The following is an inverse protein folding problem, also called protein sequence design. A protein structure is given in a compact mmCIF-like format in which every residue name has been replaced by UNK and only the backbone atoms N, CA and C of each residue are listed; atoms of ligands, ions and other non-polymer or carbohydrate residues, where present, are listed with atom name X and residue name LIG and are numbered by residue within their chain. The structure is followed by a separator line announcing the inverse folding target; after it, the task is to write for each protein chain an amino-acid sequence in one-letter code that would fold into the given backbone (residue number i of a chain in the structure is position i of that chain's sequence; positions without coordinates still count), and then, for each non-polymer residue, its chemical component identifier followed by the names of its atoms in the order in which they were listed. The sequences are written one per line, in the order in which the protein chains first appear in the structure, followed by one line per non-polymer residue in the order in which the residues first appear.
data_IF_342147309693
#
_entry.id   IF_342147309693
#
_cell.length_a   1.000
_cell.length_b   1.000
_cell.length_c   1.000
_cell.angle_alpha   90.00
_cell.angle_beta   90.00
_cell.angle_gamma   90.00
#
_symmetry.space_group_name_H-M   'P 1'
#
loop_
_entity.id
_entity.type
_entity.pdbx_description
1 polymer ?
#
# COMPACT_ATOMS: atom_id res chain seq x y z
N UNK A 1 -0.56 -9.33 10.45
CA UNK A 1 0.34 -9.65 9.23
C UNK A 1 1.47 -10.99 10.00
N UNK A 2 1.42 -12.11 10.08
CA UNK A 2 2.29 -12.56 10.19
C UNK A 2 2.01 -13.75 9.42
N UNK A 3 3.02 -14.40 8.53
CA UNK A 3 2.33 -15.36 7.76
C UNK A 3 3.60 -16.72 7.92
N UNK A 4 3.33 -17.53 7.35
CA UNK A 4 4.27 -18.80 8.13
C UNK A 4 5.28 -18.92 6.60
N UNK A 5 6.24 -19.22 5.85
CA UNK A 5 7.36 -19.57 5.25
C UNK A 5 6.44 -20.13 4.03
N UNK A 6 6.65 -20.61 3.09
CA UNK A 6 6.05 -21.16 1.93
C UNK A 6 4.48 -20.81 2.25
N UNK A 7 3.76 -20.38 2.41
CA UNK A 7 2.20 -20.35 2.27
C UNK A 7 1.80 -18.91 1.99
N UNK A 8 0.47 -18.51 1.63
CA UNK A 8 -0.37 -18.14 1.05
C UNK A 8 -0.27 -16.50 1.71
N UNK A 9 -0.30 -15.74 1.67
CA UNK A 9 -0.71 -14.59 2.05
C UNK A 9 -1.72 -13.35 1.42
N UNK A 10 -3.11 -12.88 1.84
CA UNK A 10 -3.22 -12.39 1.27
C UNK A 10 -3.80 -10.92 2.22
N UNK A 11 -2.91 -10.01 1.57
CA UNK A 11 -3.38 -8.56 1.54
C UNK A 11 -4.69 -7.67 1.12
N UNK A 12 -5.66 -7.07 2.00
CA UNK A 12 -6.80 -6.87 1.74
C UNK A 12 -6.68 -5.37 1.78
N UNK A 13 -7.46 -4.55 0.77
CA UNK A 13 -7.18 -2.94 0.74
C UNK A 13 -8.82 -2.82 0.40
N UNK A 14 -9.58 -1.72 1.10
CA UNK A 14 -10.65 -1.46 0.85
C UNK A 14 -11.30 -0.30 0.69
N UNK A 15 -11.56 0.62 -0.72
CA UNK A 15 -11.68 2.31 -0.82
C UNK A 15 -13.26 2.60 -0.96
N UNK A 16 -13.61 3.47 -0.17
CA UNK A 16 -14.61 4.09 -0.60
C UNK A 16 -14.87 5.29 -1.38
N UNK A 17 -15.19 5.58 -2.65
CA UNK A 17 -14.77 6.55 -3.15
C UNK A 17 -15.85 7.06 -4.11
N UNK A 18 -15.86 8.51 -4.16
CA UNK A 18 -16.87 9.30 -5.14
C UNK A 18 -15.61 10.22 -5.81
N UNK A 19 -15.87 9.92 -7.37
CA UNK A 19 -16.18 8.44 -7.97
C UNK A 19 -15.61 7.08 -7.65
N UNK A 20 -15.52 6.38 -8.44
CA UNK A 20 -14.84 5.12 -8.02
C UNK A 20 -13.48 5.18 -8.33
N UNK A 21 -12.80 4.78 -7.16
CA UNK A 21 -11.98 4.71 -6.72
C UNK A 21 -10.74 3.73 -7.45
N UNK A 22 -9.78 3.62 -8.36
CA UNK A 22 -8.33 2.96 -8.82
C UNK A 22 -7.68 2.56 -7.52
N UNK A 23 -7.43 1.39 -7.20
CA UNK A 23 -6.40 0.45 -6.62
C UNK A 23 -5.13 0.23 -6.80
N UNK A 24 -3.98 0.26 -6.81
CA UNK A 24 -2.64 -0.05 -7.01
C UNK A 24 -1.99 -0.37 -5.84
N UNK A 25 -1.31 -1.67 -5.90
CA UNK A 25 -0.21 -2.24 -5.15
C UNK A 25 1.25 -2.15 -5.46
N UNK A 26 2.04 -1.62 -4.25
CA UNK A 26 3.37 -0.95 -4.39
C UNK A 26 4.34 -1.82 -3.10
N UNK A 27 5.07 -2.63 -3.84
CA UNK A 27 6.02 -3.13 -2.65
C UNK A 27 7.42 -1.86 -2.71
N UNK A 28 7.82 -1.80 -1.49
CA UNK A 28 8.90 -0.90 -1.28
C UNK A 28 10.21 -1.64 -0.42
N UNK A 29 11.26 -1.61 -0.95
CA UNK A 29 12.38 -1.81 -0.24
C UNK A 29 13.42 -0.60 -0.34
N UNK A 30 13.43 0.07 0.77
CA UNK A 30 14.34 1.14 0.97
C UNK A 30 13.25 2.35 0.36
N UNK A 31 14.04 2.57 -1.00
CA UNK A 31 13.82 3.76 -1.98
C UNK A 31 12.74 3.38 -2.94
N UNK A 32 13.41 2.08 -3.41
CA UNK A 32 12.94 1.33 -4.91
C UNK A 32 11.70 0.87 -4.94
N UNK A 33 10.50 1.23 -5.31
CA UNK A 33 9.09 0.91 -5.08
C UNK A 33 8.79 0.15 -6.50
N UNK A 34 8.23 -0.60 -6.55
CA UNK A 34 8.01 -2.05 -7.22
C UNK A 34 6.34 -1.98 -7.81
N UNK A 35 5.94 -1.30 -8.34
CA UNK A 35 4.73 -2.45 -8.55
C UNK A 35 4.38 -3.59 -8.74
N UNK A 36 3.46 -3.67 -8.43
CA UNK A 36 3.11 -5.05 -7.96
C UNK A 36 2.14 -5.42 -8.61
N UNK A 37 2.47 -5.77 -10.29
CA UNK A 37 1.36 -6.64 -11.61
C UNK A 37 0.94 -7.67 -11.51
N UNK A 38 -0.06 -8.21 -12.23
CA UNK A 38 -0.44 -9.36 -12.23
C UNK A 38 0.75 -10.04 -12.44
N UNK A 39 1.24 -11.64 -12.09
CA UNK A 39 2.22 -12.25 -12.46
C UNK A 39 3.43 -13.19 -12.10
N UNK A 40 3.23 -14.53 -11.96
CA UNK A 40 4.61 -15.10 -11.14
C UNK A 40 3.44 -15.35 -9.35
N UNK A 41 4.44 -14.68 -8.20
CA UNK A 41 3.86 -15.21 -7.21
C UNK A 41 2.92 -14.48 -6.52
N UNK A 42 3.10 -13.11 -7.39
CA UNK A 42 1.86 -11.39 -6.67
C UNK A 42 1.06 -11.37 -7.71
N UNK A 43 -0.12 -11.57 -7.04
CA UNK A 43 -1.75 -11.77 -7.74
C UNK A 43 -2.36 -10.62 -7.38
N UNK A 44 -2.75 -9.72 -8.09
CA UNK A 44 -3.52 -8.64 -7.43
C UNK A 44 -4.79 -8.99 -8.26
N UNK A 45 -6.06 -8.94 -7.40
CA UNK A 45 -7.51 -8.81 -7.65
C UNK A 45 -8.28 -7.75 -7.12
N UNK A 46 -9.34 -6.70 -8.27
CA UNK A 46 -10.19 -6.08 -7.76
C UNK A 46 -11.26 -6.00 -8.37
N UNK A 47 -12.25 -5.71 -7.17
CA UNK A 47 -13.62 -5.86 -7.60
C UNK A 47 -14.08 -4.66 -7.12
N UNK A 48 -15.26 -3.91 -7.74
CA UNK A 48 -16.00 -3.05 -7.03
C UNK A 48 -17.38 -2.69 -7.41
N UNK A 49 -17.97 -2.57 -5.91
CA UNK A 49 -19.65 -2.48 -6.38
C UNK A 49 -20.57 -0.96 -6.00
N UNK A 50 -21.04 -0.57 -6.72
CA UNK A 50 -21.72 0.23 -6.44
C UNK A 50 -22.39 0.18 -5.20
N UNK A 51 -22.50 1.64 -4.30
CA UNK A 51 -23.18 1.61 -3.38
C UNK A 51 -24.05 2.15 -3.78
N UNK A 52 -25.85 1.58 -3.84
CA UNK A 52 -26.85 2.55 -3.78
C UNK A 52 -26.82 3.56 -3.27
N UNK A 53 -27.09 4.69 -3.74
CA UNK A 53 -27.34 5.88 -3.38
C UNK A 53 -28.41 6.34 -3.30
N UNK A 54 -29.60 4.81 -2.40
CA UNK A 54 -30.84 5.60 -2.15
C UNK A 54 -31.31 6.83 -1.38
N UNK A 55 -30.84 8.07 -1.72
CA UNK A 55 -31.33 8.82 -1.14
C UNK A 55 -29.92 10.32 -2.04
N UNK A 56 -30.85 10.81 -2.50
CA UNK A 56 -30.74 12.30 -3.37
C UNK A 56 -31.60 12.84 -4.48
N UNK A 57 -32.77 12.76 -4.23
CA UNK A 57 -33.84 13.11 -4.75
C UNK A 57 -33.47 14.36 -4.97
N UNK A 58 -32.70 14.95 -5.50
CA UNK A 58 -32.56 15.98 -6.12
C UNK A 58 -34.12 16.93 -6.80
N UNK A 59 -34.71 18.20 -6.36
CA UNK A 59 -35.55 18.38 -6.87
C UNK A 59 -35.29 19.07 -8.10
N UNK A 60 -35.56 19.14 -9.13
CA UNK A 60 -35.67 19.17 -10.19
C UNK A 60 -35.30 20.66 -10.83
N UNK A 61 -34.22 20.95 -10.33
CA UNK A 61 -33.73 22.78 -11.48
C UNK A 61 -32.25 22.96 -10.67
N UNK A 62 -31.46 21.93 -10.63
CA UNK A 62 -30.05 22.12 -10.66
C UNK A 62 -29.00 21.59 -11.79
N UNK A 63 -29.87 20.77 -12.40
CA UNK A 63 -29.17 19.59 -13.34
C UNK A 63 -28.59 19.66 -14.88
N UNK A 64 -28.48 21.37 -15.25
CA UNK A 64 -28.03 21.51 -16.75
C UNK A 64 -27.18 22.39 -16.96
N UNK A 65 -26.48 22.65 -15.32
CA UNK A 65 -25.51 24.04 -15.71
C UNK A 65 -24.32 23.35 -14.43
N UNK A 66 -24.21 21.96 -14.11
CA UNK A 66 -23.57 21.93 -13.16
C UNK A 66 -21.82 21.24 -13.59
N UNK A 67 -21.01 22.20 -13.70
CA UNK A 67 -19.49 22.14 -13.34
C UNK A 67 -18.71 21.73 -12.76
N UNK A 68 -19.55 21.95 -11.89
CA UNK A 68 -18.71 21.43 -10.11
C UNK A 68 -18.27 20.17 -10.18
N UNK A 69 -17.05 19.76 -10.36
CA UNK A 69 -16.77 18.52 -10.36
C UNK A 69 -17.25 17.15 -9.61
N UNK A 70 -17.36 17.76 -8.06
CA UNK A 70 -18.06 17.54 -6.93
C UNK A 70 -19.06 17.21 -6.87
N UNK A 71 -20.75 17.83 -7.31
CA UNK A 71 -21.30 17.55 -8.00
C UNK A 71 -22.04 16.20 -8.76
N UNK A 72 -21.26 16.20 -10.08
CA UNK A 72 -20.90 15.03 -10.65
C UNK A 72 -20.48 13.74 -10.16
N UNK A 73 -19.70 13.83 -9.06
CA UNK A 73 -18.99 12.85 -8.25
C UNK A 73 -19.96 11.96 -8.17
N UNK A 74 -21.47 12.89 -7.04
CA UNK A 74 -21.86 12.43 -5.75
C UNK A 74 -22.83 10.81 -6.05
N UNK A 75 -23.35 10.82 -7.44
CA UNK A 75 -24.01 9.89 -8.12
C UNK A 75 -23.00 8.92 -8.19
N UNK A 76 -21.76 8.63 -7.88
CA UNK A 76 -20.84 7.63 -8.62
C UNK A 76 -19.88 6.68 -7.17
N UNK A 77 -21.09 6.70 -6.20
CA UNK A 77 -20.86 6.25 -4.97
C UNK A 77 -20.07 4.45 -5.36
N UNK A 78 -19.05 4.09 -5.18
CA UNK A 78 -18.53 2.86 -4.90
C UNK A 78 -17.68 2.33 -3.97
N UNK A 79 -17.69 1.06 -3.93
CA UNK A 79 -16.97 0.52 -2.75
C UNK A 79 -15.76 -0.61 -3.87
N UNK A 80 -14.75 -0.17 -3.85
CA UNK A 80 -13.84 -1.04 -4.46
C UNK A 80 -12.60 -1.70 -3.53
N UNK A 81 -12.76 -3.04 -3.91
CA UNK A 81 -11.81 -4.14 -2.70
C UNK A 81 -10.93 -4.40 -3.86
N UNK A 82 -9.48 -4.62 -2.75
CA UNK A 82 -8.45 -4.87 -3.85
C UNK A 82 -7.82 -5.81 -2.82
N UNK A 83 -7.20 -7.04 -3.54
CA UNK A 83 -6.37 -8.25 -2.52
C UNK A 83 -5.26 -8.04 -3.94
N UNK A 84 -4.26 -8.41 -2.53
CA UNK A 84 -2.63 -8.83 -3.37
C UNK A 84 -2.57 -10.23 -2.75
N UNK A 85 -2.49 -11.39 -3.23
CA UNK A 85 -2.28 -12.40 -3.11
C UNK A 85 -0.59 -12.74 -3.31
N UNK A 86 0.17 -12.89 -2.45
CA UNK A 86 1.37 -13.76 -2.68
C UNK A 86 1.50 -14.83 -2.11
N UNK A 87 2.17 -15.92 -3.39
CA UNK A 87 2.11 -17.98 -3.15
C UNK A 87 3.56 -17.63 -2.91
N UNK A 88 3.56 -18.62 -1.89
CA UNK A 88 4.99 -19.44 -1.48
C UNK A 88 5.91 -18.23 -0.82
N UNK A 89 5.21 -17.65 0.21
CA UNK A 89 5.87 -16.75 0.58
C UNK A 89 7.32 -16.87 1.06
N UNK A 90 8.19 -15.81 1.15
CA UNK A 90 9.59 -15.75 1.35
C UNK A 90 10.27 -14.59 2.65
N UNK A 91 11.11 -14.80 3.19
CA UNK A 91 11.56 -13.99 4.22
C UNK A 91 12.08 -12.82 3.45
N UNK A 92 12.06 -12.70 2.34
CA UNK A 92 12.78 -11.34 1.50
C UNK A 92 10.98 -10.93 1.13
N UNK A 93 9.80 -11.27 1.14
CA UNK A 93 8.72 -10.50 1.08
C UNK A 93 8.91 -9.83 2.43
N UNK A 94 9.64 -9.77 3.67
CA UNK A 94 9.12 -9.18 4.96
C UNK A 94 10.20 -8.15 5.14
N UNK A 95 10.99 -7.96 4.04
CA UNK A 95 12.15 -6.95 3.21
C UNK A 95 11.72 -5.21 3.29
N UNK A 96 10.23 -5.24 2.99
CA UNK A 96 9.54 -4.33 2.30
C UNK A 96 8.32 -3.97 2.78
N UNK A 97 8.21 -2.49 2.47
CA UNK A 97 6.36 -2.27 3.15
C UNK A 97 5.33 -2.26 1.76
N UNK A 98 4.50 -2.95 1.84
CA UNK A 98 3.75 -3.00 0.97
C UNK A 98 2.72 -1.50 1.22
N UNK A 99 2.25 -0.93 0.07
CA UNK A 99 1.54 0.04 0.25
C UNK A 99 -0.13 0.01 -0.64
N UNK A 100 -1.01 0.20 -0.42
CA UNK A 100 -1.91 0.09 -0.85
C UNK A 100 -2.17 2.15 -1.52
N UNK A 101 -2.52 2.20 -2.55
CA UNK A 101 -2.36 3.55 -3.16
C UNK A 101 -3.38 3.44 -3.81
N UNK A 102 -4.55 4.47 -3.44
CA UNK A 102 -6.03 4.48 -3.92
C UNK A 102 -6.00 6.09 -4.32
N UNK A 103 -6.73 5.99 -5.43
CA UNK A 103 -7.13 7.37 -6.31
C UNK A 103 -8.13 7.69 -7.12
N UNK A 104 -8.70 8.86 -7.21
CA UNK A 104 -10.32 8.90 -8.04
C UNK A 104 -9.92 10.22 -8.86
N UNK A 105 -10.28 11.00 -9.55
CA UNK A 105 -10.74 12.61 -9.78
C UNK A 105 -10.74 13.22 -8.92
N UNK A 106 -11.01 13.11 -7.98
CA UNK A 106 -11.36 14.27 -6.92
C UNK A 106 -10.07 14.24 -5.67
N UNK A 107 -9.53 13.15 -5.79
CA UNK A 107 -8.18 12.92 -4.50
C UNK A 107 -7.84 11.87 -4.24
N UNK A 108 -6.97 11.29 -3.56
CA UNK A 108 -5.83 10.11 -3.40
C UNK A 108 -5.98 9.90 -1.96
N UNK A 109 -5.83 8.56 -1.62
CA UNK A 109 -5.64 8.28 -0.03
C UNK A 109 -4.55 6.87 -0.48
N UNK A 110 -4.19 6.67 0.41
CA UNK A 110 -2.89 5.19 0.83
C UNK A 110 -2.98 5.03 2.39
N UNK A 111 -2.32 3.33 2.37
CA UNK A 111 -1.99 2.95 3.72
C UNK A 111 -1.02 1.98 3.13
N UNK A 112 -0.54 1.92 4.48
CA UNK A 112 0.74 0.54 4.32
C UNK A 112 1.13 -0.15 5.25
N UNK A 113 1.55 -1.40 5.33
CA UNK A 113 1.99 -2.41 6.00
C UNK A 113 2.88 -2.78 6.18
N UNK A 114 3.76 -3.80 6.71
CA UNK A 114 5.03 -4.34 6.77
C UNK A 114 3.95 -6.30 7.30
N UNK A 115 4.94 -7.19 6.57
CA UNK A 115 4.59 -8.50 7.18
C UNK A 115 5.27 -8.89 7.69
N UNK A 116 5.12 -10.36 9.08
CA UNK A 116 6.63 -11.11 9.72
C UNK A 116 6.55 -12.28 8.98
N UNK A 117 7.06 -13.17 8.50
CA UNK A 117 7.48 -14.40 8.35
C UNK A 117 7.96 -15.39 9.24
N UNK A 118 6.98 -16.42 9.88
CA UNK A 118 7.68 -17.38 10.36
C UNK A 118 7.90 -18.35 10.03
N UNK A 119 9.05 -18.54 10.55
CA UNK A 119 10.13 -19.60 9.89
C UNK A 119 9.57 -21.00 10.67
N UNK A 120 9.81 -22.45 10.69
CA UNK A 120 9.57 -22.97 11.57
C UNK A 120 11.23 -23.06 12.03
N UNK A 121 11.68 -22.67 13.23
CA UNK A 121 12.64 -22.93 14.13
C UNK A 121 12.46 -23.92 14.46
N UNK A 122 12.14 -25.34 14.29
CA UNK A 122 12.43 -26.44 14.62
C UNK A 122 13.61 -26.82 14.73
N UNK A 123 14.37 -26.93 15.38
CA UNK A 123 15.90 -27.74 16.05
C UNK A 123 17.06 -26.83 15.42
N UNK A 124 17.95 -26.59 16.46
CA UNK A 124 19.06 -25.65 16.26
C UNK A 124 19.08 -24.48 16.60
N UNK A 125 18.97 -24.01 18.39
CA UNK A 125 19.54 -23.82 18.93
C UNK A 125 19.07 -23.54 20.46
N UNK A 126 19.84 -24.72 21.17
CA UNK A 126 19.52 -24.62 22.62
C UNK A 126 20.97 -24.43 22.50
N UNK A 127 21.38 -23.80 23.71
CA UNK A 127 23.12 -23.36 24.37
C UNK A 127 23.93 -22.32 23.56
N UNK A 128 24.04 -21.00 23.75
CA UNK A 128 24.76 -20.53 24.39
C UNK A 128 24.44 -19.35 25.38
N UNK A 129 24.58 -19.34 26.60
CA UNK A 129 24.68 -18.17 27.56
C UNK A 129 25.99 -17.93 28.28
N UNK A 130 25.63 -16.27 28.58
CA UNK A 130 26.59 -15.56 29.02
C UNK A 130 27.87 -15.47 28.36
N UNK A 131 28.44 -14.49 28.11
CA UNK A 131 29.13 -13.35 29.89
C UNK A 131 28.96 -11.91 29.57
N UNK A 132 28.92 -10.76 30.09
CA UNK A 132 28.86 -9.59 30.10
C UNK A 132 30.37 -8.70 29.87
N UNK A 133 30.37 -7.94 29.29
CA UNK A 133 31.29 -6.60 30.19
C UNK A 133 30.82 -5.64 29.56
N UNK A 134 31.25 -4.40 30.54
CA UNK A 134 30.74 -2.74 30.32
C UNK A 134 31.97 -1.87 29.96
N UNK A 135 32.05 -0.72 29.81
CA UNK A 135 32.85 -0.05 29.70
C UNK A 135 33.61 0.68 28.51
N UNK A 136 33.92 1.87 28.02
CA UNK A 136 33.71 2.95 28.44
C UNK A 136 33.07 3.89 26.68
N UNK A 137 32.58 5.50 27.31
CA UNK A 137 32.53 6.19 26.31
C UNK A 137 34.28 6.75 25.57
N UNK A 138 33.71 7.01 23.90
CA UNK A 138 34.74 8.13 23.15
C UNK A 138 33.32 8.52 22.61
N UNK A 139 33.32 9.89 22.12
CA UNK A 139 32.61 10.94 21.32
C UNK A 139 33.06 11.15 20.31
N UNK A 140 32.53 10.63 18.97
CA UNK A 140 32.69 11.07 17.56
C UNK A 140 31.40 11.55 16.92
N UNK A 141 31.23 12.88 17.27
CA UNK A 141 30.37 13.83 16.43
C UNK A 141 30.44 13.35 14.61
N UNK A 142 29.62 12.14 13.81
CA UNK A 142 29.39 12.48 12.99
C UNK A 142 28.47 13.14 12.63
N UNK A 143 28.79 14.22 12.09
CA UNK A 143 28.18 15.78 11.30
C UNK A 143 27.49 15.00 9.81
N UNK A 144 26.07 14.63 9.92
CA UNK A 144 25.25 13.83 8.89
C UNK A 144 24.85 15.18 8.46
N UNK A 145 25.62 15.82 7.23
CA UNK A 145 25.34 17.01 6.84
C UNK A 145 24.10 16.37 5.90
N UNK A 146 22.92 16.22 5.72
CA UNK A 146 21.70 16.15 4.93
C UNK A 146 21.74 16.47 3.68
N UNK A 147 22.75 15.94 2.72
CA UNK A 147 22.71 15.81 1.49
C UNK A 147 20.97 15.16 0.76
N UNK A 148 20.59 16.13 0.70
CA UNK A 148 18.86 16.06 -0.26
C UNK A 148 19.31 15.29 -1.40
N UNK A 149 19.38 13.72 -1.37
CA UNK A 149 19.43 12.69 -2.00
C UNK A 149 17.85 12.81 -2.88
N UNK A 150 17.39 13.65 -4.12
CA UNK A 150 16.18 13.60 -4.51
C UNK A 150 16.18 12.24 -5.14
N UNK A 151 15.15 11.39 -4.41
CA UNK A 151 14.40 9.98 -4.97
C UNK A 151 13.81 10.14 -5.88
N UNK A 152 13.94 10.41 -6.78
CA UNK A 152 13.14 11.02 -7.80
C UNK A 152 12.61 9.72 -9.08
N UNK A 153 13.20 8.62 -9.10
CA UNK A 153 12.36 7.67 -9.72
C UNK A 153 10.87 6.54 -8.81
N UNK A 154 11.16 7.21 -7.82
CA UNK A 154 10.01 6.50 -6.69
C UNK A 154 9.03 7.26 -7.00
N UNK A 155 9.18 8.38 -6.51
CA UNK A 155 7.70 9.22 -6.60
C UNK A 155 7.36 9.61 -7.99
N UNK A 156 8.26 9.30 -8.82
CA UNK A 156 7.36 9.23 -10.71
C UNK A 156 6.70 7.74 -10.89
N UNK A 157 7.00 6.97 -10.03
CA UNK A 157 6.11 5.73 -10.18
C UNK A 157 4.68 6.30 -9.07
N UNK A 158 4.95 6.66 -8.28
CA UNK A 158 3.28 6.67 -7.28
C UNK A 158 2.37 7.65 -8.19
N UNK A 159 3.34 8.97 -8.71
CA UNK A 159 2.59 9.65 -9.75
C UNK A 159 1.95 9.32 -11.05
N UNK A 160 2.68 7.80 -11.78
CA UNK A 160 1.64 7.73 -12.82
C UNK A 160 0.73 6.83 -11.99
N UNK A 161 1.00 6.16 -11.13
CA UNK A 161 -0.57 5.26 -10.54
C UNK A 161 -1.52 6.28 -10.27
N UNK A 162 -1.22 7.43 -9.63
CA UNK A 162 -2.09 8.58 -9.38
C UNK A 162 -3.01 9.33 -10.82
N UNK A 163 -2.05 9.36 -11.50
CA UNK A 163 -2.51 10.00 -13.25
C UNK A 163 -3.40 8.70 -13.83
N UNK A 164 -3.05 7.53 -13.85
CA UNK A 164 -3.75 6.88 -14.10
C UNK A 164 -5.29 6.88 -13.77
N UNK A 165 -5.39 7.08 -12.42
CA UNK A 165 -6.81 7.33 -11.79
C UNK A 165 -7.39 8.90 -11.92
N UNK A 166 -6.70 9.52 -12.54
CA UNK A 166 -7.28 10.77 -12.88
C UNK A 166 -8.09 10.81 -14.40
#
# INVERSE_FOLDING_TARGET
NAVAEHSILDLRCTAKGLPKPYISWVWQKETLPLQLVTGGRYIVRSHSTEINSLQFQFQNNLSIYATDKYILAENEKTETMSILLIRNVTTEDAHGRYTCYVANRLGSARVSTVIRVLTDKSHQVASVSEMQNNETTENEEINYKSSNIKSDDGDDLVKEIIEKAR
#
